data_IF_298469458914
#
_entry.id   IF_298469458914
#
_cell.length_a   1.000
_cell.length_b   1.000
_cell.length_c   1.000
_cell.angle_alpha   90.00
_cell.angle_beta   90.00
_cell.angle_gamma   90.00
#
_symmetry.space_group_name_H-M   'P 1'
#
loop_
_entity.id
_entity.type
_entity.pdbx_description
1 polymer ?
#
# COMPACT_ATOMS: atom_id res chain seq x y z
N UNK A 1 13.16 23.08 37.33
CA UNK A 1 13.49 21.90 35.97
C UNK A 1 12.22 21.80 35.90
N UNK A 2 11.50 21.93 34.48
CA UNK A 2 10.28 21.99 33.85
C UNK A 2 10.76 20.23 33.15
N UNK A 3 10.08 19.06 33.63
CA UNK A 3 10.14 18.09 33.05
C UNK A 3 9.30 18.04 31.48
N UNK A 4 9.33 18.15 30.69
CA UNK A 4 8.82 18.21 29.56
C UNK A 4 8.12 16.90 28.98
N UNK A 5 6.76 16.45 29.79
CA UNK A 5 6.77 14.83 29.54
C UNK A 5 5.84 15.37 27.92
N UNK A 6 7.31 14.57 27.13
CA UNK A 6 6.85 14.20 25.64
C UNK A 6 5.61 13.28 25.62
N UNK A 7 4.82 13.51 24.58
CA UNK A 7 3.43 12.70 24.45
C UNK A 7 4.11 11.21 24.25
N UNK A 8 3.87 10.45 25.41
CA UNK A 8 4.13 8.97 25.32
C UNK A 8 3.30 8.12 23.68
N UNK A 9 3.72 8.15 22.95
CA UNK A 9 2.72 7.41 21.18
C UNK A 9 3.24 6.34 22.48
N UNK A 10 2.11 5.27 22.26
CA UNK A 10 1.97 4.14 22.91
C UNK A 10 3.23 3.52 21.67
N UNK A 11 4.30 2.29 21.94
CA UNK A 11 5.02 1.57 20.94
C UNK A 11 3.74 0.93 20.19
N UNK A 12 3.91 1.40 18.83
CA UNK A 12 3.52 0.01 17.56
C UNK A 12 3.55 -0.96 17.45
N UNK A 13 2.71 -2.04 17.53
CA UNK A 13 2.75 -3.18 18.17
C UNK A 13 3.41 -3.92 16.45
N UNK A 14 4.64 -4.65 16.70
CA UNK A 14 5.23 -5.21 16.12
C UNK A 14 4.52 -5.07 14.64
N UNK A 15 2.91 -5.46 14.72
CA UNK A 15 2.19 -5.86 13.57
C UNK A 15 1.71 -4.26 13.15
N UNK A 16 1.48 -3.44 13.87
CA UNK A 16 1.47 -1.94 13.00
C UNK A 16 2.77 -1.22 12.29
N UNK A 17 3.90 -1.62 13.01
CA UNK A 17 5.04 -0.94 12.18
C UNK A 17 5.38 -1.64 10.74
N UNK A 18 4.58 -3.08 10.92
CA UNK A 18 4.90 -4.11 9.71
C UNK A 18 3.50 -3.21 8.49
N UNK A 19 2.49 -3.05 8.92
CA UNK A 19 1.25 -2.36 8.34
C UNK A 19 1.96 -0.90 7.75
N UNK A 20 2.62 -0.55 8.52
CA UNK A 20 2.91 1.29 8.66
C UNK A 20 4.22 0.73 6.97
N UNK A 21 4.90 -0.19 7.40
CA UNK A 21 5.96 -0.62 6.25
C UNK A 21 5.49 -0.82 4.90
N UNK A 22 4.61 -1.22 5.12
CA UNK A 22 4.11 -1.99 3.83
C UNK A 22 3.64 -1.55 2.92
N UNK A 23 2.57 -0.14 3.98
CA UNK A 23 1.96 0.75 2.92
C UNK A 23 2.55 1.80 2.31
N UNK A 24 4.09 2.49 3.28
CA UNK A 24 4.81 3.36 2.76
C UNK A 24 5.39 2.62 1.28
N UNK A 25 5.85 1.10 1.18
CA UNK A 25 6.75 0.45 0.06
C UNK A 25 5.53 0.36 -0.88
N UNK A 26 4.20 0.48 -0.43
CA UNK A 26 3.38 0.60 -1.53
C UNK A 26 3.48 1.91 -2.47
N UNK A 27 3.27 2.59 -1.43
CA UNK A 27 3.25 3.80 -2.01
C UNK A 27 4.45 4.42 -3.04
N UNK A 28 5.51 4.12 -2.42
CA UNK A 28 6.46 4.21 -3.17
C UNK A 28 6.66 3.94 -4.36
N UNK A 29 6.35 2.28 -4.49
CA UNK A 29 6.14 1.82 -5.84
C UNK A 29 5.22 2.00 -6.50
N UNK A 30 3.93 1.73 -6.41
CA UNK A 30 3.39 2.63 -7.25
C UNK A 30 3.39 4.02 -7.53
N UNK A 31 3.99 5.13 -7.09
CA UNK A 31 4.56 6.41 -7.66
C UNK A 31 5.62 6.08 -8.73
N UNK A 32 6.71 5.20 -8.15
CA UNK A 32 7.62 4.43 -9.08
C UNK A 32 6.97 4.10 -10.91
N UNK A 33 5.93 3.82 -10.51
CA UNK A 33 5.35 2.56 -11.75
C UNK A 33 4.14 3.51 -12.30
N UNK A 34 3.79 4.86 -11.72
CA UNK A 34 3.12 5.85 -12.13
C UNK A 34 4.31 6.33 -13.00
N UNK A 35 5.30 7.41 -13.13
CA UNK A 35 6.46 7.65 -13.38
C UNK A 35 6.90 7.03 -14.64
N UNK A 36 6.97 5.56 -14.90
CA UNK A 36 7.52 4.65 -15.81
C UNK A 36 6.61 4.44 -17.23
N UNK A 37 5.23 5.49 -17.20
CA UNK A 37 4.24 5.66 -18.18
C UNK A 37 4.26 4.58 -19.11
N UNK A 38 4.46 3.12 -18.42
CA UNK A 38 4.20 1.75 -19.16
C UNK A 38 3.32 1.05 -18.85
N UNK A 39 3.07 -0.06 -19.54
CA UNK A 39 2.33 -1.07 -18.90
C UNK A 39 3.30 -1.91 -18.07
N UNK A 40 2.21 -2.10 -16.49
CA UNK A 40 2.98 -2.87 -15.43
C UNK A 40 3.21 -4.43 -15.77
N UNK A 41 4.19 -5.09 -15.87
CA UNK A 41 4.09 -6.09 -15.64
C UNK A 41 3.33 -7.05 -15.03
N UNK A 42 2.79 -8.15 -15.19
CA UNK A 42 1.99 -9.16 -14.58
C UNK A 42 2.17 -9.34 -12.89
N UNK A 43 3.74 -9.24 -12.43
CA UNK A 43 3.86 -9.41 -11.36
C UNK A 43 4.08 -8.39 -10.38
N UNK A 44 4.22 -7.22 -11.12
CA UNK A 44 4.10 -5.94 -9.93
C UNK A 44 2.85 -5.35 -9.60
N UNK A 45 1.91 -5.79 -11.06
CA UNK A 45 0.19 -5.60 -10.69
C UNK A 45 -0.22 -6.67 -9.43
N UNK A 46 0.13 -8.14 -9.15
CA UNK A 46 -0.01 -8.77 -8.66
C UNK A 46 0.33 -8.36 -6.93
N UNK A 47 1.57 -7.88 -7.36
CA UNK A 47 2.67 -7.51 -5.65
C UNK A 47 1.84 -6.53 -5.34
N UNK A 48 1.14 -5.41 -5.74
CA UNK A 48 0.82 -4.37 -5.70
C UNK A 48 -0.84 -4.89 -4.64
N UNK A 49 -1.30 -5.57 -5.68
CA UNK A 49 -2.76 -6.02 -5.40
C UNK A 49 -2.84 -6.94 -3.77
N UNK A 50 -1.91 -7.87 -3.73
CA UNK A 50 -1.46 -8.85 -2.72
C UNK A 50 -1.48 -7.79 -1.70
N UNK A 51 -0.70 -7.05 -1.65
CA UNK A 51 -0.36 -6.25 -0.61
C UNK A 51 -1.51 -5.02 -0.56
N UNK A 52 -2.29 -4.70 -1.17
CA UNK A 52 -3.54 -3.89 -1.12
C UNK A 52 -5.07 -4.98 -0.12
N UNK A 53 -4.53 -5.96 -0.61
CA UNK A 53 -5.58 -6.81 0.12
C UNK A 53 -5.07 -7.31 1.89
N UNK A 54 -3.70 -7.72 1.61
CA UNK A 54 -3.27 -7.48 2.91
C UNK A 54 -3.48 -6.58 3.90
N UNK A 55 -3.12 -5.68 3.23
CA UNK A 55 -3.77 -4.08 3.99
C UNK A 55 -5.10 -3.75 4.83
N UNK A 56 -6.27 -4.18 3.23
CA UNK A 56 -7.41 -3.93 3.75
C UNK A 56 -7.95 -4.71 4.51
N UNK A 57 -7.35 -6.16 4.69
CA UNK A 57 -7.38 -7.77 5.89
C UNK A 57 -7.15 -6.89 7.36
N UNK A 58 -5.72 -6.41 7.12
CA UNK A 58 -5.57 -6.03 8.30
C UNK A 58 -6.34 -4.67 9.20
N UNK A 59 -7.45 -4.48 8.06
CA UNK A 59 -8.15 -2.76 8.98
C UNK A 59 -7.85 -1.77 8.14
N UNK A 60 -6.73 -1.28 7.68
CA UNK A 60 -5.84 -0.55 6.97
C UNK A 60 -6.02 -0.61 5.22
N UNK A 61 -6.89 0.00 4.91
CA UNK A 61 -7.36 -0.22 3.68
C UNK A 61 -6.66 1.45 2.83
N UNK A 62 -4.93 1.03 2.20
CA UNK A 62 -4.23 2.01 1.27
C UNK A 62 -4.90 2.77 0.24
N UNK A 63 -4.70 4.48 0.60
CA UNK A 63 -4.90 5.60 -0.50
C UNK A 63 -4.00 5.06 -1.85
N UNK A 64 -4.76 4.66 -2.91
CA UNK A 64 -4.10 4.47 -3.53
C UNK A 64 -4.82 5.74 -4.86
N UNK A 65 -3.84 5.88 -5.50
CA UNK A 65 -4.34 7.11 -7.34
C UNK A 65 -5.28 6.53 -7.87
N UNK A 66 -5.85 7.15 -8.62
CA UNK A 66 -7.33 6.85 -9.41
C UNK A 66 -7.25 5.53 -10.60
N UNK A 67 -6.15 6.48 -11.23
CA UNK A 67 -5.40 5.39 -12.18
C UNK A 67 -5.04 4.44 -11.71
N UNK A 68 -4.44 3.60 -10.61
CA UNK A 68 -4.07 2.80 -9.86
C UNK A 68 -4.93 1.50 -9.90
N UNK A 69 -6.18 2.28 -8.65
CA UNK A 69 -7.18 1.48 -8.48
C UNK A 69 -7.83 1.39 -9.84
N UNK A 70 -7.94 2.04 -10.61
CA UNK A 70 -8.43 1.36 -12.32
C UNK A 70 -7.76 0.81 -13.14
N UNK A 71 -6.59 0.63 -12.67
CA UNK A 71 -5.54 -0.36 -13.79
C UNK A 71 -5.55 -2.09 -12.87
N UNK A 72 -5.82 -1.75 -11.59
CA UNK A 72 -5.66 -3.33 -10.73
C UNK A 72 -7.32 -3.71 -10.57
N UNK A 73 -8.27 -3.02 -10.92
CA UNK A 73 -9.79 -3.31 -10.98
C UNK A 73 -10.12 -4.06 -12.20
N UNK A 74 -9.27 -3.16 -13.33
CA UNK A 74 -9.83 -3.50 -14.82
C UNK A 74 -9.01 -4.82 -15.17
N UNK A 75 -7.75 -5.08 -14.30
CA UNK A 75 -7.38 -6.80 -14.46
C UNK A 75 -7.84 -8.09 -13.86
N UNK A 76 -9.44 -7.59 -12.74
CA UNK A 76 -10.29 -8.53 -12.28
C UNK A 76 -11.17 -8.99 -13.54
N UNK A 77 -11.46 -8.41 -14.61
CA UNK A 77 -12.10 -8.84 -15.50
C UNK A 77 -11.86 -9.20 -16.77
N UNK A 78 -10.36 -9.47 -17.15
CA UNK A 78 -9.47 -9.98 -18.23
C UNK A 78 -9.28 -11.16 -17.93
N UNK A 79 -9.76 -11.62 -16.76
CA UNK A 79 -9.10 -12.94 -15.93
C UNK A 79 -10.07 -14.06 -16.61
N UNK A 80 -10.81 -13.64 -17.34
CA UNK A 80 -12.42 -14.89 -17.19
C UNK A 80 -12.30 -14.67 -18.56
N UNK A 81 -11.36 -15.85 -18.91
CA UNK A 81 -11.00 -16.15 -20.66
C UNK A 81 -10.22 -17.74 -19.94
#
# INVERSE_FOLDING_TARGET
>A
MTVTNEPNTPPLSATGELIMSLDELLHRYTTLLGERAGAWGKDEENVVRRARIALTNAGYPPELGHEITAHLDYAVLDGSN
#
